data_IF_724517483335
#
_entry.id   IF_724517483335
#
_cell.length_a   1.000
_cell.length_b   1.000
_cell.length_c   1.000
_cell.angle_alpha   90.00
_cell.angle_beta   90.00
_cell.angle_gamma   90.00
#
_symmetry.space_group_name_H-M   'P 1'
#
loop_
_entity.id
_entity.type
_entity.pdbx_description
1 polymer ?
#
# COMPACT_ATOMS: atom_id res chain seq x y z
N UNK A 1 3.69 22.26 -31.56
CA UNK A 1 3.66 23.14 -30.31
C UNK A 1 2.69 22.46 -29.41
N UNK A 2 1.38 22.93 -29.20
CA UNK A 2 0.94 22.54 -28.18
C UNK A 2 0.66 21.30 -27.21
N UNK A 3 0.45 20.11 -28.58
CA UNK A 3 0.67 18.82 -28.17
C UNK A 3 1.73 18.22 -27.22
N UNK A 4 3.22 18.93 -27.55
CA UNK A 4 3.97 18.76 -27.05
C UNK A 4 4.17 19.67 -25.22
N UNK A 5 3.48 20.58 -25.26
CA UNK A 5 3.56 21.08 -24.15
C UNK A 5 2.52 20.21 -22.72
N UNK A 6 1.29 19.84 -24.13
CA UNK A 6 0.26 18.97 -23.17
C UNK A 6 1.13 17.86 -22.86
N UNK A 7 1.68 17.03 -23.16
CA UNK A 7 2.43 15.78 -22.86
C UNK A 7 3.63 15.92 -21.53
N UNK A 8 4.23 17.02 -21.83
CA UNK A 8 4.78 17.35 -20.82
C UNK A 8 4.02 17.96 -19.18
N UNK A 9 2.93 18.64 -19.37
CA UNK A 9 2.73 18.77 -18.23
C UNK A 9 1.68 17.55 -17.80
N UNK A 10 1.03 16.81 -18.37
CA UNK A 10 1.00 14.98 -18.09
C UNK A 10 1.88 14.51 -17.50
N UNK A 11 3.09 14.55 -17.82
CA UNK A 11 4.61 13.88 -17.44
C UNK A 11 4.49 14.28 -16.26
N UNK A 12 4.87 15.59 -15.83
CA UNK A 12 4.64 16.57 -14.75
C UNK A 12 4.39 16.04 -13.69
N UNK A 13 2.79 16.19 -14.29
CA UNK A 13 1.74 15.79 -12.85
C UNK A 13 1.39 14.43 -12.84
N UNK A 14 1.87 13.64 -13.60
CA UNK A 14 2.58 12.26 -12.99
C UNK A 14 3.20 11.41 -11.88
N UNK A 15 4.59 12.53 -11.96
CA UNK A 15 5.68 12.36 -11.93
C UNK A 15 5.42 12.76 -9.77
N UNK A 16 4.79 13.83 -9.77
CA UNK A 16 4.29 14.57 -8.41
C UNK A 16 2.95 13.64 -7.79
N UNK A 17 2.18 12.80 -8.59
CA UNK A 17 1.02 12.24 -7.60
C UNK A 17 1.89 10.44 -7.27
N UNK A 18 3.00 10.22 -8.16
CA UNK A 18 3.32 8.69 -7.53
C UNK A 18 3.38 8.13 -6.60
N UNK A 19 4.38 9.56 -6.12
CA UNK A 19 5.10 9.25 -4.87
C UNK A 19 4.03 9.30 -2.96
N UNK A 20 2.30 9.72 -3.74
CA UNK A 20 2.10 9.95 -3.01
C UNK A 20 1.43 8.53 -2.48
N UNK A 21 1.85 7.90 -3.32
CA UNK A 21 1.05 6.36 -3.35
C UNK A 21 1.75 5.42 -1.95
N UNK A 22 1.37 5.26 -0.70
CA UNK A 22 1.46 4.95 0.35
C UNK A 22 1.60 3.61 1.05
N UNK A 23 1.32 3.12 -0.30
CA UNK A 23 1.67 1.53 -0.26
C UNK A 23 3.09 0.91 -0.43
N UNK A 24 3.65 0.56 0.95
CA UNK A 24 5.28 0.59 0.85
C UNK A 24 5.17 -1.22 0.27
N UNK A 25 5.75 -1.49 -0.94
CA UNK A 25 5.93 -2.63 -1.88
C UNK A 25 6.88 -3.50 -1.17
N UNK A 26 7.64 -2.71 -0.26
CA UNK A 26 8.71 -3.22 0.44
C UNK A 26 8.06 -4.25 1.33
N UNK A 27 7.01 -3.94 2.07
CA UNK A 27 6.11 -4.99 3.14
C UNK A 27 5.34 -5.75 2.86
N UNK A 28 4.82 -5.66 1.38
CA UNK A 28 3.93 -6.89 0.68
C UNK A 28 5.03 -7.86 0.11
N UNK A 29 6.23 -7.38 0.03
CA UNK A 29 7.50 -8.69 -0.51
C UNK A 29 8.18 -8.89 0.89
N UNK A 30 8.19 -8.42 1.54
CA UNK A 30 9.02 -9.17 2.92
C UNK A 30 7.93 -10.56 3.95
N UNK A 31 6.24 -9.64 3.50
CA UNK A 31 5.29 -11.15 4.01
C UNK A 31 4.50 -12.06 3.35
N UNK A 32 4.52 -11.88 2.14
CA UNK A 32 4.17 -12.59 0.95
C UNK A 32 2.92 -12.75 1.04
N UNK A 33 1.74 -11.97 1.84
CA UNK A 33 0.89 -11.68 2.01
C UNK A 33 -0.28 -11.55 1.18
N UNK A 34 -1.64 -11.90 0.71
CA UNK A 34 -2.19 -10.87 -0.03
C UNK A 34 -3.12 -9.69 0.75
N UNK A 35 -3.33 -8.77 -0.02
CA UNK A 35 -4.03 -7.71 0.29
C UNK A 35 -4.89 -7.58 1.14
N UNK A 36 -5.99 -8.78 1.03
CA UNK A 36 -6.90 -9.24 1.94
C UNK A 36 -6.67 -9.56 3.26
N UNK A 37 -5.48 -10.09 3.36
CA UNK A 37 -4.90 -10.80 4.44
C UNK A 37 -4.53 -9.38 5.49
N UNK A 38 -4.39 -8.32 5.16
CA UNK A 38 -4.18 -7.10 6.09
C UNK A 38 -4.80 -6.22 6.25
N UNK A 39 -5.80 -5.86 5.14
CA UNK A 39 -6.81 -4.96 4.31
C UNK A 39 -8.22 -5.48 4.39
N UNK A 40 -9.39 -5.49 4.77
CA UNK A 40 -10.65 -5.49 4.48
C UNK A 40 -10.59 -5.43 2.84
N UNK A 41 -11.58 -6.58 2.49
CA UNK A 41 -11.95 -6.96 0.86
C UNK A 41 -12.92 -4.95 0.72
N UNK A 42 -12.76 -4.65 -0.38
CA UNK A 42 -13.32 -3.35 -0.59
C UNK A 42 -13.00 -2.37 0.31
N UNK A 43 -12.33 -1.98 1.33
CA UNK A 43 -12.07 -0.96 2.28
C UNK A 43 -10.82 -1.06 2.81
N UNK A 44 -9.43 -0.55 1.68
CA UNK A 44 -8.01 -0.82 2.02
C UNK A 44 -7.75 0.26 3.36
N UNK A 45 -8.35 1.40 3.36
CA UNK A 45 -8.36 1.95 4.59
C UNK A 45 -8.33 1.09 6.00
N UNK A 46 -8.94 0.26 6.08
CA UNK A 46 -9.76 -0.39 7.05
C UNK A 46 -8.85 -1.72 7.23
N UNK A 47 -8.02 -2.18 8.43
CA UNK A 47 -7.36 -3.17 8.43
C UNK A 47 -8.48 -3.94 9.50
N UNK A 48 -7.64 -5.04 8.93
CA UNK A 48 -7.72 -6.73 9.60
C UNK A 48 -7.39 -6.61 10.99
N UNK A 49 -7.75 -8.20 11.52
CA UNK A 49 -6.74 -7.80 12.78
C UNK A 49 -5.37 -8.06 12.93
N UNK A 50 -5.14 -8.71 12.04
CA UNK A 50 -3.81 -9.06 11.21
C UNK A 50 -2.86 -7.68 11.05
N UNK A 51 -3.59 -6.87 10.48
CA UNK A 51 -3.31 -5.61 10.20
C UNK A 51 -2.78 -5.10 11.17
N UNK A 52 -4.11 -4.75 11.50
CA UNK A 52 -3.76 -3.83 13.11
C UNK A 52 -2.84 -4.26 13.83
N UNK A 53 -2.59 -5.86 13.75
CA UNK A 53 -1.30 -6.19 14.97
C UNK A 53 -0.07 -6.04 14.25
N UNK A 54 0.25 -5.68 12.76
CA UNK A 54 1.47 -5.43 11.86
C UNK A 54 1.80 -4.42 12.13
N UNK A 55 1.10 -3.14 11.86
CA UNK A 55 1.11 -1.99 12.20
C UNK A 55 1.48 -1.65 13.68
N UNK A 56 1.09 -1.85 14.62
CA UNK A 56 1.22 -2.07 16.27
C UNK A 56 2.64 -3.09 17.00
N UNK A 57 3.18 -3.38 15.71
CA UNK A 57 4.21 -4.82 16.50
C UNK A 57 5.32 -4.48 15.30
N UNK A 58 5.59 -3.45 14.65
CA UNK A 58 6.94 -3.00 14.27
C UNK A 58 7.01 -3.65 12.90
N UNK A 59 5.69 -3.81 11.93
CA UNK A 59 5.70 -4.46 10.97
C UNK A 59 6.33 -5.49 10.80
N UNK A 60 6.03 -6.20 11.83
CA UNK A 60 5.90 -7.95 11.95
C UNK A 60 4.90 -8.61 12.00
N UNK A 61 4.81 -9.65 11.67
CA UNK A 61 3.88 -10.53 11.68
C UNK A 61 4.43 -12.20 12.92
N UNK A 62 5.43 -11.70 13.13
CA UNK A 62 6.06 -12.06 14.67
C UNK A 62 5.04 -12.58 15.63
N UNK A 63 5.05 -13.87 15.87
CA UNK A 63 3.88 -13.66 17.03
C UNK A 63 2.38 -13.89 17.04
N UNK A 64 1.94 -13.32 15.85
CA UNK A 64 0.81 -13.12 15.02
C UNK A 64 0.16 -14.80 15.62
N UNK A 65 -0.98 -14.79 16.09
CA UNK A 65 -1.81 -16.13 15.94
C UNK A 65 -3.01 -15.42 15.54
N UNK A 66 -3.26 -16.34 14.66
CA UNK A 66 -4.84 -15.92 14.17
C UNK A 66 -5.67 -16.54 14.68
N UNK A 67 -6.91 -16.24 15.31
CA UNK A 67 -8.11 -16.65 15.79
C UNK A 67 -8.66 -17.48 15.18
N UNK A 68 -8.69 -18.67 15.80
CA UNK A 68 -9.02 -19.61 15.08
C UNK A 68 -10.90 -19.36 15.11
#
# INVERSE_FOLDING_TARGET
>A
MKKVLGILVIAAFCAVIVPLGHAKPEYAKKEGKKCVDCHVKGNPKELTDMGKYYKEHNHSLEGYKEAK
#
